data_IF_158790661919
#
_entry.id   IF_158790661919
#
_cell.length_a   1.000
_cell.length_b   1.000
_cell.length_c   1.000
_cell.angle_alpha   90.00
_cell.angle_beta   90.00
_cell.angle_gamma   90.00
#
_symmetry.space_group_name_H-M   'P 1'
#
loop_
_entity.id
_entity.type
_entity.pdbx_description
1 polymer ?
#
# COMPACT_ATOMS: atom_id res chain seq x y z
N UNK A 1 42.80 -9.92 -25.76
CA UNK A 1 43.18 -8.10 -25.21
C UNK A 1 43.00 -8.27 -23.53
N UNK A 2 43.54 -7.97 -22.10
CA UNK A 2 43.14 -7.22 -21.18
C UNK A 2 43.12 -6.42 -21.60
N UNK A 3 41.90 -5.36 -20.81
CA UNK A 3 41.82 -4.06 -20.34
C UNK A 3 42.76 -3.35 -19.61
N UNK A 4 42.94 -2.22 -19.54
CA UNK A 4 43.71 -1.04 -18.60
C UNK A 4 43.12 -0.50 -17.88
N UNK A 5 43.17 -0.88 -16.31
CA UNK A 5 42.61 -0.39 -14.81
C UNK A 5 42.78 1.07 -15.09
N UNK A 6 42.17 1.99 -15.51
CA UNK A 6 42.33 3.25 -15.82
C UNK A 6 41.09 4.06 -15.08
N UNK A 7 41.40 4.87 -14.28
CA UNK A 7 40.24 5.79 -13.87
C UNK A 7 40.47 6.90 -13.92
N UNK A 8 39.15 7.43 -14.45
CA UNK A 8 39.29 8.97 -15.47
C UNK A 8 38.36 9.91 -14.45
N UNK A 9 38.61 10.90 -13.55
CA UNK A 9 38.09 11.69 -12.67
C UNK A 9 37.58 12.93 -13.67
N UNK A 10 35.98 12.98 -13.75
CA UNK A 10 35.86 14.19 -14.82
C UNK A 10 35.28 15.16 -13.86
N UNK A 11 35.54 16.37 -13.43
CA UNK A 11 35.43 17.68 -13.20
C UNK A 11 33.96 17.88 -13.50
N UNK A 12 33.49 18.07 -14.67
CA UNK A 12 32.51 18.13 -15.17
C UNK A 12 32.17 17.29 -16.07
N UNK A 13 30.29 17.01 -16.01
CA UNK A 13 29.52 15.90 -16.45
C UNK A 13 28.42 16.93 -17.68
N UNK A 14 28.02 16.93 -18.68
CA UNK A 14 27.56 17.76 -19.56
C UNK A 14 26.73 16.48 -20.05
N UNK A 15 25.62 15.93 -19.31
CA UNK A 15 24.90 14.85 -19.76
C UNK A 15 23.50 15.11 -18.73
N UNK A 16 21.95 15.08 -19.71
CA UNK A 16 20.96 15.01 -18.62
C UNK A 16 21.01 13.79 -18.20
N UNK A 17 20.34 13.32 -16.83
CA UNK A 17 19.96 12.01 -16.15
C UNK A 17 19.08 12.01 -17.31
N UNK A 18 18.32 11.95 -18.23
CA UNK A 18 17.48 10.85 -19.48
C UNK A 18 18.19 10.45 -20.08
N UNK A 19 19.81 10.79 -20.49
CA UNK A 19 20.25 10.30 -21.19
C UNK A 19 21.07 9.00 -20.97
N UNK A 20 20.90 9.11 -18.95
CA UNK A 20 21.54 8.09 -18.58
C UNK A 20 20.50 6.38 -18.76
N UNK A 21 19.11 6.61 -18.80
CA UNK A 21 18.48 6.04 -18.80
C UNK A 21 18.04 5.21 -19.90
N UNK A 22 18.09 4.10 -20.13
CA UNK A 22 18.00 3.77 -21.52
C UNK A 22 16.68 3.63 -22.58
N UNK A 23 16.28 3.79 -23.35
CA UNK A 23 15.05 4.24 -24.12
C UNK A 23 14.27 2.96 -23.68
N UNK A 24 14.72 1.54 -23.82
CA UNK A 24 13.77 0.48 -23.21
C UNK A 24 13.94 0.44 -22.07
N UNK A 25 13.98 0.97 -21.28
CA UNK A 25 14.13 0.78 -19.79
C UNK A 25 11.97 0.99 -19.27
N UNK A 26 11.93 -0.33 -18.73
CA UNK A 26 10.26 -0.39 -18.27
C UNK A 26 9.88 1.21 -17.18
N UNK A 27 10.79 2.05 -16.81
CA UNK A 27 10.47 2.74 -15.81
C UNK A 27 9.95 3.89 -16.53
N UNK A 28 10.55 3.91 -18.21
CA UNK A 28 10.04 5.09 -19.36
C UNK A 28 8.49 5.48 -19.39
N UNK A 29 8.22 3.85 -19.51
CA UNK A 29 6.74 3.37 -19.50
C UNK A 29 5.92 4.06 -18.44
N UNK A 30 6.27 3.54 -17.47
CA UNK A 30 5.34 3.59 -15.82
C UNK A 30 5.81 5.05 -15.32
N UNK A 31 6.64 5.90 -15.94
CA UNK A 31 6.96 7.31 -15.38
C UNK A 31 5.90 8.50 -16.66
N UNK A 32 5.63 7.81 -17.50
CA UNK A 32 4.31 8.48 -18.07
C UNK A 32 3.14 8.09 -17.89
N UNK A 33 2.93 7.06 -17.26
CA UNK A 33 1.42 6.49 -16.79
C UNK A 33 1.15 7.73 -15.36
N UNK A 34 2.19 7.20 -14.58
CA UNK A 34 2.61 8.28 -13.38
C UNK A 34 2.03 9.40 -12.99
N UNK A 35 3.33 10.06 -14.21
CA UNK A 35 2.98 11.90 -14.27
C UNK A 35 1.33 12.07 -14.77
N UNK A 36 1.09 10.85 -15.96
CA UNK A 36 -0.13 11.64 -15.95
C UNK A 36 -1.27 11.65 -15.22
N UNK A 37 -1.36 10.47 -13.87
CA UNK A 37 -2.04 10.18 -12.94
C UNK A 37 -1.91 11.35 -12.28
N UNK A 38 -0.99 12.07 -11.84
CA UNK A 38 -0.57 13.04 -11.06
C UNK A 38 -0.51 14.38 -11.30
N UNK A 39 -0.87 14.52 -12.44
CA UNK A 39 -1.40 16.04 -13.14
C UNK A 39 -3.05 15.59 -12.82
N UNK A 40 -4.11 14.71 -12.86
CA UNK A 40 -5.04 14.49 -12.94
C UNK A 40 -5.22 14.54 -10.99
N UNK A 41 -4.37 14.97 -10.17
CA UNK A 41 -4.42 15.07 -8.66
C UNK A 41 -3.64 16.88 -8.32
N UNK A 42 -3.73 17.15 -9.33
CA UNK A 42 -3.48 18.72 -9.13
C UNK A 42 -3.88 19.59 -7.58
N UNK A 43 -5.32 19.58 -7.90
CA UNK A 43 -6.39 19.88 -7.42
C UNK A 43 -6.34 19.23 -5.67
N UNK A 44 -6.01 17.86 -5.77
CA UNK A 44 -6.22 17.72 -4.81
C UNK A 44 -5.03 17.33 -3.90
N UNK A 45 -3.59 17.97 -4.41
CA UNK A 45 -2.60 18.21 -4.14
C UNK A 45 -2.43 19.48 -3.25
N UNK A 46 -3.46 20.60 -4.21
CA UNK A 46 -3.55 22.30 -3.41
C UNK A 46 -4.28 22.19 -2.50
N UNK A 47 -5.07 21.54 -1.78
CA UNK A 47 -5.78 21.49 -0.63
C UNK A 47 -5.28 20.57 0.40
N UNK A 48 -4.12 20.19 0.30
CA UNK A 48 -3.27 19.17 1.24
C UNK A 48 -2.28 20.00 1.71
N UNK A 49 -2.34 21.77 1.32
CA UNK A 49 -1.15 22.23 1.97
C UNK A 49 -1.85 23.77 2.20
N UNK A 50 -1.20 24.53 3.34
CA UNK A 50 -1.66 26.03 3.39
C UNK A 50 -1.16 26.86 2.19
N UNK A 51 -1.84 28.32 1.80
CA UNK A 51 -1.51 28.68 1.14
C UNK A 51 0.20 29.58 1.20
N UNK A 52 0.41 29.49 0.29
CA UNK A 52 2.00 30.30 0.07
C UNK A 52 1.89 31.80 1.07
N UNK A 53 0.88 32.22 0.58
CA UNK A 53 0.72 33.61 1.20
C UNK A 53 1.15 33.69 2.43
N UNK A 54 0.85 32.36 3.57
CA UNK A 54 1.27 32.32 4.62
C UNK A 54 2.41 32.57 5.23
N UNK A 55 3.56 32.25 4.28
CA UNK A 55 4.56 32.24 4.26
C UNK A 55 5.26 30.61 5.00
N UNK A 56 6.32 30.10 5.56
CA UNK A 56 7.17 28.75 5.53
C UNK A 56 8.07 27.75 4.55
N UNK A 57 8.81 27.21 5.36
CA UNK A 57 9.45 26.51 4.20
C UNK A 57 8.86 25.57 3.72
N UNK A 58 9.28 25.47 2.37
CA UNK A 58 8.38 24.42 1.26
C UNK A 58 8.66 23.12 1.43
N UNK A 59 7.67 22.58 1.97
CA UNK A 59 7.73 21.17 1.87
C UNK A 59 8.21 20.14 0.51
N UNK A 60 8.44 19.00 0.48
CA UNK A 60 8.73 18.16 -0.10
C UNK A 60 7.51 17.69 -1.35
N UNK A 61 7.35 17.50 -2.66
CA UNK A 61 6.40 18.24 -3.69
C UNK A 61 6.19 16.70 -3.48
N UNK A 62 4.70 16.59 -3.18
CA UNK A 62 3.80 15.35 -3.40
C UNK A 62 3.85 14.72 -4.73
N UNK A 63 3.84 15.07 -5.59
CA UNK A 63 4.32 14.12 -6.94
C UNK A 63 5.42 13.45 -6.71
N UNK A 64 6.64 14.24 -5.86
CA UNK A 64 7.92 13.31 -5.74
C UNK A 64 7.91 12.60 -4.59
N UNK A 65 7.02 12.87 -3.62
CA UNK A 65 6.69 11.55 -2.57
C UNK A 65 6.37 10.32 -3.33
N UNK A 66 5.56 10.81 -4.19
CA UNK A 66 4.38 9.13 -4.38
C UNK A 66 5.55 8.39 -5.57
N UNK A 67 6.19 9.58 -6.29
CA UNK A 67 7.44 8.70 -7.50
C UNK A 67 8.04 7.96 -6.49
N UNK A 68 8.46 8.04 -5.15
CA UNK A 68 9.87 7.96 -4.60
C UNK A 68 9.26 6.50 -4.03
N UNK A 69 8.02 6.51 -3.16
CA UNK A 69 7.24 5.27 -2.56
C UNK A 69 6.69 4.55 -4.04
N UNK A 70 7.45 4.87 -5.04
CA UNK A 70 6.55 3.83 -6.37
C UNK A 70 7.79 2.87 -6.67
N UNK A 71 9.38 3.68 -6.58
CA UNK A 71 10.26 3.34 -6.26
C UNK A 71 10.63 1.86 -5.58
N UNK A 72 10.56 2.68 -3.81
CA UNK A 72 10.28 1.58 -2.58
C UNK A 72 9.95 0.27 -2.90
N UNK A 73 8.50 0.64 -3.59
CA UNK A 73 7.51 -0.93 -4.25
C UNK A 73 8.41 -1.92 -4.77
N UNK A 74 8.66 -1.09 -6.06
CA UNK A 74 9.23 -1.68 -7.77
C UNK A 74 10.29 -2.12 -7.09
N UNK A 75 11.23 -1.68 -6.17
CA UNK A 75 12.50 -2.24 -6.17
C UNK A 75 12.71 -3.05 -4.65
N UNK A 76 11.63 -2.96 -4.23
CA UNK A 76 11.56 -3.60 -2.57
C UNK A 76 12.45 -3.55 -1.44
N UNK A 77 12.51 -1.92 -1.75
CA UNK A 77 13.38 -1.54 -1.11
C UNK A 77 12.94 -1.29 0.65
N UNK A 78 13.48 -1.95 1.31
CA UNK A 78 12.57 -2.23 2.74
C UNK A 78 12.41 -0.87 3.73
N UNK A 79 12.95 -0.07 3.56
CA UNK A 79 13.12 0.89 4.58
C UNK A 79 13.68 2.27 3.96
N UNK A 80 12.75 3.61 4.64
CA UNK A 80 12.86 5.17 4.22
C UNK A 80 14.17 5.10 4.14
N UNK A 81 14.68 4.85 5.18
CA UNK A 81 16.16 5.13 5.08
C UNK A 81 17.72 4.35 4.21
N UNK A 82 17.26 3.41 3.69
CA UNK A 82 17.47 2.92 2.26
C UNK A 82 17.16 3.33 0.75
N UNK A 83 16.03 4.13 1.18
CA UNK A 83 15.60 4.29 -0.18
C UNK A 83 16.10 5.98 -0.16
N UNK A 84 16.26 6.44 0.79
CA UNK A 84 16.86 8.30 0.52
C UNK A 84 18.39 7.53 0.65
N UNK A 85 19.29 6.90 0.88
CA UNK A 85 20.43 6.34 1.05
C UNK A 85 20.32 5.95 -0.54
N UNK A 86 19.67 4.91 -1.32
CA UNK A 86 19.24 4.63 -2.82
C UNK A 86 19.66 6.21 -3.54
N UNK A 87 18.87 7.37 -3.48
CA UNK A 87 18.28 8.44 -4.02
C UNK A 87 19.42 8.64 -3.79
N UNK A 88 20.42 9.38 -3.13
CA UNK A 88 21.43 10.04 -3.04
C UNK A 88 22.16 9.94 -4.28
N UNK A 89 22.70 8.22 -4.47
CA UNK A 89 23.75 8.14 -5.51
C UNK A 89 23.17 7.47 -6.91
N UNK A 90 21.98 6.92 -7.01
CA UNK A 90 21.05 5.99 -7.89
C UNK A 90 20.65 7.32 -8.16
N UNK A 91 21.22 7.42 -10.16
CA UNK A 91 20.90 7.78 -11.23
C UNK A 91 19.57 7.97 -11.80
N UNK A 92 19.15 6.41 -11.78
CA UNK A 92 17.71 5.97 -12.28
C UNK A 92 16.70 6.40 -11.53
N UNK A 93 16.92 6.49 -9.87
CA UNK A 93 15.78 7.04 -8.88
C UNK A 93 15.53 8.43 -9.13
N UNK A 94 16.62 9.20 -9.59
CA UNK A 94 16.72 10.45 -9.04
C UNK A 94 16.06 11.03 -10.42
N UNK A 95 16.48 10.47 -11.51
CA UNK A 95 15.82 10.62 -12.56
C UNK A 95 14.73 10.34 -12.53
N UNK A 96 13.80 9.13 -12.02
CA UNK A 96 12.33 8.94 -12.10
C UNK A 96 11.71 9.42 -10.84
N UNK A 97 12.10 10.21 -10.15
CA UNK A 97 11.68 10.90 -8.85
C UNK A 97 11.80 12.56 -9.54
N UNK A 98 12.22 12.90 -10.23
CA UNK A 98 12.35 14.26 -10.98
C UNK A 98 13.38 15.18 -10.14
N UNK A 99 14.55 14.46 -9.50
CA UNK A 99 15.67 15.05 -8.66
C UNK A 99 16.84 15.54 -10.04
N UNK A 100 17.29 16.59 -10.01
CA UNK A 100 18.44 16.78 -10.83
C UNK A 100 20.40 16.09 -9.81
N UNK A 101 21.18 16.24 -10.33
CA UNK A 101 22.38 15.79 -9.59
C UNK A 101 22.66 15.95 -8.54
N UNK A 102 22.10 17.52 -8.58
CA UNK A 102 22.82 18.82 -7.32
C UNK A 102 21.77 18.99 -6.36
N UNK A 103 20.56 18.49 -6.82
CA UNK A 103 19.29 18.36 -5.61
C UNK A 103 19.85 17.49 -4.31
N UNK A 104 19.19 17.99 -3.19
CA UNK A 104 19.34 17.51 -1.94
C UNK A 104 18.77 16.65 -2.05
N UNK A 105 19.08 15.41 -1.09
CA UNK A 105 17.98 14.54 -0.18
C UNK A 105 17.91 14.46 0.87
N UNK A 106 16.39 13.80 0.77
CA UNK A 106 15.56 14.25 2.39
C UNK A 106 15.80 12.99 3.06
N UNK A 107 15.71 13.95 4.32
CA UNK A 107 16.15 12.69 5.45
C UNK A 107 14.84 12.04 5.98
N UNK A 108 15.24 10.80 6.41
CA UNK A 108 14.05 9.88 6.43
C UNK A 108 12.77 10.58 7.16
N UNK A 109 13.14 11.02 8.12
CA UNK A 109 12.08 12.11 9.26
C UNK A 109 11.47 12.50 8.48
N UNK A 110 11.83 13.21 7.52
CA UNK A 110 10.75 14.43 6.50
C UNK A 110 10.37 13.81 6.24
N UNK A 111 10.85 12.54 4.96
CA UNK A 111 10.08 11.80 3.70
C UNK A 111 8.76 11.40 4.66
N UNK A 112 9.18 10.28 5.70
CA UNK A 112 8.03 9.70 6.62
C UNK A 112 6.65 10.85 7.21
N UNK A 113 7.12 11.84 7.28
CA UNK A 113 5.76 12.86 7.52
C UNK A 113 5.40 13.77 6.64
N UNK A 114 5.77 13.62 5.46
CA UNK A 114 5.40 13.90 4.01
C UNK A 114 4.64 13.33 3.82
N UNK A 115 4.71 11.79 3.97
CA UNK A 115 4.05 10.68 3.16
C UNK A 115 3.03 10.54 4.43
N UNK A 116 3.10 10.48 5.65
CA UNK A 116 2.03 11.04 6.32
C UNK A 116 1.03 11.36 5.97
N UNK A 117 1.04 12.40 5.74
CA UNK A 117 0.47 13.73 5.13
C UNK A 117 -0.47 12.73 3.79
N UNK A 118 -0.09 12.68 2.98
CA UNK A 118 -0.09 11.39 1.47
C UNK A 118 -1.44 10.44 1.79
N UNK A 119 -1.43 9.64 3.20
CA UNK A 119 -2.25 9.33 3.51
C UNK A 119 -3.49 9.69 4.30
N UNK A 120 -3.17 10.93 5.37
CA UNK A 120 -4.22 11.31 5.67
C UNK A 120 -5.23 12.19 4.93
N UNK A 121 -4.50 12.47 3.35
CA UNK A 121 -5.67 13.01 2.45
C UNK A 121 -5.92 11.98 1.60
N UNK A 122 -6.29 10.80 1.40
CA UNK A 122 -6.36 9.94 0.22
C UNK A 122 -5.02 10.02 -0.77
N UNK A 123 -4.59 10.73 -0.70
CA UNK A 123 -3.87 10.63 -2.05
C UNK A 123 -3.37 9.48 -2.51
N UNK A 124 -3.05 7.97 -1.90
CA UNK A 124 -2.15 7.61 -2.42
C UNK A 124 -3.86 6.56 -2.77
N UNK A 125 -4.71 6.62 -2.28
CA UNK A 125 -5.86 5.65 -3.10
C UNK A 125 -6.02 6.11 -4.39
N UNK A 126 -6.41 7.87 -4.60
CA UNK A 126 -6.48 8.83 -5.44
C UNK A 126 -5.71 8.55 -6.82
N UNK A 127 -4.66 8.31 -6.12
CA UNK A 127 -3.39 7.83 -7.23
C UNK A 127 -3.86 6.44 -7.72
N UNK A 128 -4.15 5.86 -6.59
CA UNK A 128 -4.31 3.98 -7.56
C UNK A 128 -5.47 4.11 -8.33
N UNK A 129 -6.93 5.19 -7.76
CA UNK A 129 -7.63 5.25 -9.19
C UNK A 129 -7.75 6.00 -10.09
N UNK A 130 -7.02 7.17 -10.24
CA UNK A 130 -6.34 7.10 -11.59
C UNK A 130 -5.60 6.33 -12.53
N UNK A 131 -4.58 5.87 -11.83
CA UNK A 131 -4.26 4.61 -12.93
C UNK A 131 -4.86 3.65 -13.18
N UNK A 132 -6.17 3.17 -12.33
CA UNK A 132 -7.44 2.46 -12.98
C UNK A 132 -7.83 2.57 -13.98
N UNK A 133 -8.66 4.18 -13.80
CA UNK A 133 -8.60 4.95 -14.91
C UNK A 133 -8.31 4.99 -16.38
N UNK A 134 -7.06 4.75 -16.11
CA UNK A 134 -5.61 4.78 -16.93
C UNK A 134 -6.31 3.47 -18.12
N UNK A 135 -6.42 2.53 -17.03
CA UNK A 135 -6.42 0.88 -17.53
C UNK A 135 -7.77 0.58 -18.29
N UNK A 136 -8.89 1.51 -17.41
CA UNK A 136 -9.98 1.44 -18.38
C UNK A 136 -10.23 1.92 -19.33
N UNK A 137 -9.65 3.29 -19.42
CA UNK A 137 -9.84 3.71 -21.00
C UNK A 137 -8.51 3.01 -22.13
N UNK A 138 -7.64 2.24 -21.78
CA UNK A 138 -7.32 0.88 -22.75
C UNK A 138 -7.93 0.16 -22.62
N UNK A 139 -9.57 -0.13 -22.17
CA UNK A 139 -9.85 -1.92 -21.85
C UNK A 139 -8.92 -2.78 -21.93
N UNK A 140 -8.38 -2.55 -20.55
CA UNK A 140 -7.78 -3.70 -20.12
C UNK A 140 -8.57 -4.09 -19.18
N UNK A 141 -9.55 -3.82 -18.72
CA UNK A 141 -10.29 -4.57 -17.74
C UNK A 141 -11.87 -5.12 -18.33
N UNK A 142 -12.08 -6.03 -17.89
CA UNK A 142 -13.57 -7.23 -18.53
C UNK A 142 -14.28 -6.15 -17.16
N UNK A 143 -14.66 -5.89 -16.37
CA UNK A 143 -15.36 -5.54 -15.23
C UNK A 143 -16.58 -6.47 -15.50
N UNK A 144 -16.20 -7.69 -15.50
CA UNK A 144 -17.36 -9.13 -15.32
C UNK A 144 -16.87 -10.21 -14.85
N UNK A 145 -15.79 -10.48 -14.85
CA UNK A 145 -14.67 -11.76 -14.11
C UNK A 145 -13.82 -10.97 -13.11
N UNK A 146 -13.64 -11.48 -11.89
CA UNK A 146 -12.93 -11.14 -10.72
C UNK A 146 -12.62 -12.03 -10.02
N UNK A 147 -11.64 -12.35 -9.50
CA UNK A 147 -10.55 -13.00 -8.04
C UNK A 147 -11.04 -12.27 -6.90
N UNK A 148 -11.17 -13.28 -5.84
CA UNK A 148 -10.64 -12.01 -4.69
C UNK A 148 -9.95 -12.98 -4.15
N UNK A 149 -8.41 -12.81 -3.28
CA UNK A 149 -8.12 -13.04 -2.55
C UNK A 149 -8.01 -12.62 -1.06
N UNK A 150 -7.29 -13.22 0.04
CA UNK A 150 -7.26 -12.85 1.27
C UNK A 150 -5.31 -13.12 1.58
N UNK A 151 -4.41 -12.46 2.04
CA UNK A 151 -3.56 -12.59 2.87
C UNK A 151 -3.10 -11.79 3.83
N UNK A 152 -2.17 -12.72 5.02
CA UNK A 152 -2.12 -12.28 6.14
C UNK A 152 -0.80 -11.03 5.98
N UNK A 153 -1.08 -9.99 6.92
CA UNK A 153 0.29 -8.99 7.01
C UNK A 153 0.69 -8.64 8.04
N UNK A 154 1.58 -9.14 8.42
CA UNK A 154 1.96 -9.31 9.64
C UNK A 154 2.16 -7.96 10.51
N UNK A 155 1.59 -7.62 11.17
CA UNK A 155 1.84 -6.36 12.15
C UNK A 155 3.40 -5.94 12.69
N UNK A 156 3.88 -4.18 13.13
CA UNK A 156 4.98 -4.28 13.14
C UNK A 156 5.01 -3.81 14.90
N UNK A 157 4.21 -5.39 15.39
CA UNK A 157 3.86 -4.94 16.75
C UNK A 157 4.62 -6.32 17.35
N UNK A 158 5.29 -6.55 18.47
CA UNK A 158 5.78 -7.70 19.22
C UNK A 158 5.01 -7.94 19.82
N UNK A 159 4.78 -9.36 20.09
CA UNK A 159 3.80 -10.39 21.06
C UNK A 159 4.26 -9.51 23.14
N UNK A 160 5.25 -8.83 22.73
CA UNK A 160 5.51 -8.06 24.12
C UNK A 160 4.65 -6.92 24.41
N UNK A 161 4.07 -6.08 23.34
CA UNK A 161 3.39 -5.02 23.88
C UNK A 161 1.83 -5.77 23.57
N UNK A 162 1.49 -7.09 23.62
CA UNK A 162 0.24 -7.20 23.76
C UNK A 162 0.30 -7.84 25.10
N UNK A 163 -0.59 -6.79 25.56
CA UNK A 163 -1.16 -6.76 27.06
C UNK A 163 -2.83 -6.34 27.36
N UNK A 164 -2.99 -6.62 28.15
CA UNK A 164 -4.31 -6.39 29.22
C UNK A 164 -5.06 -5.03 28.95
N UNK A 165 -6.40 -5.12 28.48
CA UNK A 165 -7.00 -3.69 28.23
C UNK A 165 -6.79 -3.09 29.25
N UNK A 166 -7.11 -3.73 30.71
CA UNK A 166 -7.51 -3.53 32.34
C UNK A 166 -6.10 -2.88 32.92
N UNK A 167 -4.59 -3.31 32.28
CA UNK A 167 -4.05 -2.41 33.51
C UNK A 167 -3.38 -1.40 32.51
N UNK A 168 -3.13 -0.60 33.46
CA UNK A 168 -2.30 0.56 33.50
C UNK A 168 -0.80 -0.04 33.37
N UNK A 169 -0.25 0.44 31.75
CA UNK A 169 0.69 0.25 31.28
C UNK A 169 2.57 0.63 32.33
N UNK A 170 2.94 -0.15 33.44
CA UNK A 170 3.90 -0.37 34.01
C UNK A 170 4.36 -1.16 34.46
N UNK A 171 4.67 -2.70 33.52
CA UNK A 171 4.74 -3.31 34.35
C UNK A 171 6.26 -4.09 33.29
N UNK A 172 7.27 -4.26 34.33
CA UNK A 172 8.35 -5.11 33.42
C UNK A 172 8.32 -6.77 33.43
N UNK A 173 7.21 -7.34 33.67
CA UNK A 173 7.16 -8.75 33.72
C UNK A 173 6.67 -9.10 32.01
N UNK A 174 7.68 -8.47 31.06
CA UNK A 174 6.95 -8.84 29.55
C UNK A 174 8.29 -10.09 29.35
N UNK A 175 8.72 -10.89 30.66
CA UNK A 175 9.31 -11.81 30.25
C UNK A 175 8.84 -13.26 30.53
N UNK A 176 7.86 -13.74 29.46
CA UNK A 176 7.56 -14.67 28.92
C UNK A 176 7.12 -15.21 27.24
N UNK A 177 7.47 -15.57 26.47
CA UNK A 177 7.02 -15.81 25.43
C UNK A 177 6.60 -17.03 25.49
N UNK A 178 4.73 -17.37 25.71
CA UNK A 178 4.03 -18.34 25.58
C UNK A 178 2.76 -18.02 25.43
N UNK A 179 2.19 -19.01 24.75
CA UNK A 179 0.57 -18.49 24.42
C UNK A 179 -0.46 -18.80 25.96
N UNK A 180 0.27 -18.66 26.79
CA UNK A 180 -0.12 -19.22 28.02
C UNK A 180 0.51 -18.85 30.08
N UNK A 181 0.16 -17.32 29.82
CA UNK A 181 0.67 -16.99 31.03
C UNK A 181 -0.14 -17.15 32.07
N UNK A 182 0.75 -18.01 33.42
CA UNK A 182 -0.43 -17.86 34.61
C UNK A 182 -1.58 -18.87 34.20
N UNK A 183 -1.38 -19.15 33.15
CA UNK A 183 -2.39 -20.23 32.91
C UNK A 183 -3.43 -19.77 32.89
N UNK A 184 -3.55 -18.65 32.29
CA UNK A 184 -4.79 -17.92 31.51
C UNK A 184 -4.34 -17.28 29.87
N UNK A 185 -4.96 -17.93 28.57
CA UNK A 185 -5.02 -18.14 27.49
C UNK A 185 -5.31 -16.17 27.25
N UNK A 186 -4.35 -16.14 26.27
CA UNK A 186 -4.16 -14.61 25.73
C UNK A 186 -5.62 -14.30 24.52
N UNK A 187 -6.47 -13.45 24.60
CA UNK A 187 -6.91 -13.26 23.38
C UNK A 187 -7.56 -11.95 23.43
N UNK A 188 -8.03 -11.71 21.70
CA UNK A 188 -8.45 -10.60 21.12
C UNK A 188 -9.58 -9.48 22.09
N UNK A 189 -10.14 -10.67 22.73
CA UNK A 189 -11.08 -9.84 24.01
C UNK A 189 -10.49 -8.96 25.02
N UNK A 190 -9.55 -9.61 25.84
CA UNK A 190 -9.15 -9.09 27.21
C UNK A 190 -7.76 -8.38 27.10
N UNK A 191 -6.83 -8.90 25.76
CA UNK A 191 -5.53 -8.17 25.22
C UNK A 191 -5.83 -7.33 24.09
N UNK A 192 -5.12 -6.30 24.00
CA UNK A 192 -4.63 -5.38 22.62
C UNK A 192 -3.07 -5.20 22.72
N UNK A 193 -2.66 -4.92 21.48
CA UNK A 193 -1.06 -4.35 21.56
C UNK A 193 -0.95 -2.67 21.85
N UNK A 194 -0.40 -2.24 22.46
CA UNK A 194 0.15 -1.11 22.76
C UNK A 194 0.90 -0.13 21.79
N UNK A 195 1.54 -1.05 20.35
CA UNK A 195 2.15 -0.36 19.58
C UNK A 195 1.29 -0.48 18.58
N UNK A 196 0.07 -1.32 18.23
CA UNK A 196 -0.89 -1.45 17.37
C UNK A 196 -2.11 -1.85 17.69
N UNK A 197 -2.99 -1.15 18.25
CA UNK A 197 -3.67 -1.47 18.84
C UNK A 197 -5.43 -1.96 18.01
N UNK A 198 -4.83 -1.61 16.50
CA UNK A 198 -5.67 -2.04 15.87
C UNK A 198 -5.31 -4.01 14.92
N UNK A 199 -3.97 -4.14 15.51
CA UNK A 199 -3.33 -5.68 15.43
C UNK A 199 -4.32 -6.76 16.10
N UNK A 200 -4.14 -7.33 15.39
CA UNK A 200 -5.06 -8.93 15.80
C UNK A 200 -4.30 -10.03 16.05
N UNK A 201 -4.46 -10.49 17.44
CA UNK A 201 -3.67 -12.31 17.50
C UNK A 201 -4.43 -13.17 16.89
N UNK A 202 -4.03 -13.76 15.43
CA UNK A 202 -4.57 -14.32 14.60
C UNK A 202 -3.73 -15.69 14.43
N UNK A 203 -4.06 -16.77 13.64
CA UNK A 203 -3.57 -17.78 13.11
C UNK A 203 -4.63 -18.65 12.40
N UNK A 204 -3.62 -19.10 10.89
CA UNK A 204 -4.44 -19.69 10.23
C UNK A 204 -3.49 -20.93 9.94
N UNK A 205 -4.85 -22.08 10.43
CA UNK A 205 -4.29 -23.43 10.54
C UNK A 205 -3.32 -23.73 11.26
N UNK A 206 -2.41 -24.18 11.19
CA UNK A 206 -1.19 -24.26 12.39
C UNK A 206 -0.15 -23.71 11.98
N UNK A 207 -0.08 -22.48 11.57
CA UNK A 207 0.69 -21.26 11.94
C UNK A 207 1.17 -20.93 13.33
N UNK A 208 2.01 -20.13 13.55
CA UNK A 208 1.87 -19.61 14.94
C UNK A 208 0.87 -18.29 15.21
N UNK A 209 0.60 -18.16 15.86
CA UNK A 209 -0.44 -17.13 16.96
C UNK A 209 0.65 -15.79 16.30
N UNK A 210 0.24 -15.10 15.90
CA UNK A 210 1.34 -13.50 15.69
C UNK A 210 0.11 -12.09 15.28
N UNK A 211 0.97 -11.18 15.90
CA UNK A 211 -0.19 -9.71 15.67
C UNK A 211 -0.33 -9.31 14.42
N UNK A 212 -1.36 -9.85 13.37
CA UNK A 212 -1.67 -9.68 12.21
C UNK A 212 -3.25 -8.38 11.68
N UNK A 213 -2.67 -8.17 10.48
CA UNK A 213 -4.13 -7.44 10.19
C UNK A 213 -4.17 -9.15 8.72
N UNK A 214 -5.67 -8.22 7.76
CA UNK A 214 -5.50 -9.04 6.72
C UNK A 214 -5.64 -8.45 5.63
N UNK A 215 -5.22 -8.26 4.44
CA UNK A 215 -5.16 -7.65 3.13
C UNK A 215 -5.98 -8.69 2.07
N UNK A 216 -6.97 -8.17 1.30
CA UNK A 216 -7.80 -7.98 0.59
C UNK A 216 -7.34 -7.69 -0.66
N UNK A 217 -7.49 -8.28 -1.61
CA UNK A 217 -7.61 -7.79 -3.18
C UNK A 217 -8.68 -8.45 -3.95
N UNK A 218 -9.17 -7.33 -5.06
CA UNK A 218 -10.00 -8.16 -5.83
C UNK A 218 -9.48 -7.81 -7.23
N UNK A 219 -9.76 -8.88 -8.14
CA UNK A 219 -8.52 -8.61 -8.95
C UNK A 219 -9.30 -9.02 -10.98
N UNK A 220 -9.49 -8.06 -11.65
CA UNK A 220 -9.91 -8.14 -12.89
C UNK A 220 -9.17 -9.47 -13.52
N UNK A 221 -9.71 -10.36 -13.97
CA UNK A 221 -9.36 -11.69 -14.68
C UNK A 221 -8.91 -10.88 -16.23
N UNK A 222 -9.21 -10.17 -16.75
CA UNK A 222 -8.43 -10.32 -18.03
C UNK A 222 -7.25 -9.98 -18.14
N UNK A 223 -6.36 -9.04 -17.42
CA UNK A 223 -5.10 -8.87 -17.39
C UNK A 223 -5.09 -9.18 -15.77
N UNK A 224 -5.42 -9.63 -15.38
CA UNK A 224 -4.51 -9.52 -13.84
C UNK A 224 -4.49 -8.44 -13.04
N UNK A 225 -5.46 -7.45 -13.52
CA UNK A 225 -4.89 -6.09 -12.71
C UNK A 225 -5.69 -5.84 -11.02
N UNK A 226 -5.31 -5.42 -10.34
CA UNK A 226 -6.20 -5.46 -8.96
C UNK A 226 -7.13 -3.98 -8.82
N UNK A 227 -8.06 -4.01 -9.20
CA UNK A 227 -8.98 -3.05 -9.16
C UNK A 227 -9.61 -2.27 -7.75
N UNK A 228 -9.24 -3.38 -6.77
CA UNK A 228 -9.56 -3.11 -5.17
C UNK A 228 -8.72 -3.50 -4.28
N UNK A 229 -8.42 -3.03 -3.41
CA UNK A 229 -7.65 -3.59 -1.76
C UNK A 229 -8.01 -3.45 -1.31
N UNK A 230 -8.19 -3.78 0.35
CA UNK A 230 -8.68 -3.69 1.50
C UNK A 230 -7.53 -4.50 2.71
N UNK A 231 -7.57 -3.63 3.89
CA UNK A 231 -7.02 -4.45 4.85
C UNK A 231 -8.00 -4.35 6.27
N UNK A 232 -7.81 -5.45 6.76
CA UNK A 232 -8.93 -5.37 7.73
C UNK A 232 -8.25 -5.70 8.83
N UNK A 233 -9.09 -6.15 10.23
CA UNK A 233 -8.42 -6.34 11.49
C UNK A 233 -8.66 -8.35 10.84
N UNK A 234 -7.69 -8.83 11.55
CA UNK A 234 -7.28 -10.48 11.39
C UNK A 234 -8.40 -10.90 12.20
N UNK A 235 -9.66 -11.61 11.77
CA UNK A 235 -10.74 -12.82 11.97
C UNK A 235 -10.74 -13.50 11.50
N UNK A 236 -11.85 -14.54 11.79
CA UNK A 236 -12.68 -15.64 11.10
C UNK A 236 -13.44 -15.17 9.87
N UNK A 237 -13.81 -14.01 9.51
CA UNK A 237 -15.39 -13.79 8.97
C UNK A 237 -14.67 -12.43 7.61
N UNK A 238 -13.55 -11.71 8.46
CA UNK A 238 -12.89 -10.72 7.25
C UNK A 238 -12.53 -10.88 5.79
N UNK A 239 -12.16 -11.93 5.49
CA UNK A 239 -11.97 -12.44 4.29
C UNK A 239 -13.63 -12.12 3.43
N UNK A 240 -14.46 -13.10 3.95
CA UNK A 240 -15.59 -12.88 2.96
C UNK A 240 -16.44 -11.28 3.16
N UNK A 241 -16.24 -10.21 4.60
CA UNK A 241 -16.46 -9.22 4.41
C UNK A 241 -15.89 -8.41 3.51
N UNK A 242 -14.79 -8.38 3.75
CA UNK A 242 -14.65 -7.82 2.59
C UNK A 242 -14.22 -8.37 0.91
N UNK A 243 -14.67 -9.21 0.84
CA UNK A 243 -14.98 -9.56 -0.40
C UNK A 243 -16.32 -9.42 -1.02
N UNK A 244 -17.21 -9.55 -0.14
CA UNK A 244 -18.60 -8.99 -0.54
C UNK A 244 -18.57 -6.96 -0.32
N UNK A 245 -17.77 -6.44 -0.01
CA UNK A 245 -17.72 -5.13 0.31
C UNK A 245 -16.88 -4.46 -1.08
N UNK A 246 -15.81 -5.29 -1.32
CA UNK A 246 -15.70 -5.69 -2.73
C UNK A 246 -16.30 -5.22 -4.18
N UNK A 247 -16.84 -6.43 -4.05
CA UNK A 247 -17.64 -6.40 -5.17
C UNK A 247 -18.56 -5.77 -5.31
N UNK A 248 -19.72 -4.95 -4.02
CA UNK A 248 -20.46 -4.47 -3.85
C UNK A 248 -19.60 -2.79 -4.70
N UNK A 249 -18.35 -2.40 -4.25
CA UNK A 249 -17.94 -1.39 -4.63
C UNK A 249 -17.95 -1.66 -6.41
N UNK A 250 -17.33 -2.79 -6.87
CA UNK A 250 -16.91 -3.05 -8.33
C UNK A 250 -18.97 -2.89 -9.07
N UNK A 251 -19.58 -3.53 -8.25
CA UNK A 251 -21.07 -3.14 -8.77
C UNK A 251 -21.69 -1.79 -8.92
N UNK A 252 -21.23 -0.95 -8.04
CA UNK A 252 -21.73 0.12 -8.39
C UNK A 252 -21.14 0.87 -9.18
N UNK A 253 -19.66 1.25 -9.78
CA UNK A 253 -19.14 1.08 -11.01
C UNK A 253 -20.11 0.82 -12.31
N UNK A 254 -20.17 -0.86 -12.22
CA UNK A 254 -21.03 -1.31 -13.29
C UNK A 254 -22.23 -1.81 -13.34
N UNK A 255 -23.73 -0.90 -12.79
CA UNK A 255 -25.17 -1.89 -12.13
C UNK A 255 -25.34 -3.00 -13.17
N UNK A 256 -25.11 -2.48 -14.16
CA UNK A 256 -26.00 -3.60 -15.69
C UNK A 256 -25.06 -4.85 -15.93
N UNK A 257 -23.81 -5.24 -15.10
CA UNK A 257 -22.64 -6.13 -15.59
C UNK A 257 -23.12 -7.09 -14.53
N UNK A 258 -23.58 -8.65 -15.12
CA UNK A 258 -23.37 -9.39 -14.70
C UNK A 258 -21.86 -9.58 -14.03
N UNK A 259 -21.45 -9.83 -12.50
CA UNK A 259 -20.56 -9.86 -12.38
C UNK A 259 -20.12 -11.51 -11.58
N UNK A 260 -18.72 -12.43 -12.37
CA UNK A 260 -18.45 -13.39 -12.02
C UNK A 260 -17.44 -13.55 -11.14
N UNK A 261 -17.70 -14.15 -9.85
CA UNK A 261 -16.53 -13.82 -8.37
C UNK A 261 -15.50 -15.51 -8.64
N UNK A 262 -14.46 -15.18 -9.07
CA UNK A 262 -13.70 -16.84 -8.29
C UNK A 262 -13.02 -16.12 -7.07
N UNK A 263 -13.25 -17.07 -6.58
CA UNK A 263 -12.55 -17.32 -4.72
C UNK A 263 -12.06 -18.56 -4.67
N UNK A 264 -11.32 -18.93 -3.18
CA UNK A 264 -10.69 -20.10 -3.40
C UNK A 264 -11.77 -20.50 -2.49
N UNK A 265 -11.80 -21.88 -1.73
CA UNK A 265 -12.71 -22.73 -1.32
C UNK A 265 -13.02 -22.72 0.70
N UNK A 266 -12.31 -21.63 1.06
CA UNK A 266 -12.41 -20.90 2.44
C UNK A 266 -13.59 -19.75 2.19
N UNK A 267 -13.95 -19.36 0.70
CA UNK A 267 -15.20 -18.71 0.80
C UNK A 267 -16.53 -19.97 0.48
N UNK A 268 -16.64 -20.75 0.27
CA UNK A 268 -17.43 -21.70 0.39
C UNK A 268 -18.46 -21.53 1.70
N UNK A 269 -19.03 -20.93 2.31
CA UNK A 269 -20.04 -20.59 3.04
C UNK A 269 -21.52 -20.29 3.26
N UNK A 270 -22.02 -20.78 3.79
CA UNK A 270 -23.82 -21.15 3.58
C UNK A 270 -24.44 -19.66 3.47
N UNK A 271 -23.99 -18.31 3.98
CA UNK A 271 -23.79 -17.14 4.10
C UNK A 271 -23.55 -16.34 3.00
N UNK A 272 -22.26 -16.46 2.41
CA UNK A 272 -21.50 -15.58 1.20
C UNK A 272 -22.08 -15.91 -0.46
N UNK A 273 -22.52 -17.45 -0.86
CA UNK A 273 -22.81 -17.43 -2.02
C UNK A 273 -24.09 -16.92 -2.12
N UNK A 274 -25.49 -16.47 -1.29
CA UNK A 274 -26.59 -15.59 -1.45
C UNK A 274 -26.16 -14.57 -1.36
N UNK A 275 -25.44 -13.92 -0.26
CA UNK A 275 -25.20 -12.43 -0.22
C UNK A 275 -24.29 -11.84 -1.82
N UNK A 276 -23.36 -12.65 -2.25
CA UNK A 276 -22.59 -12.11 -3.67
C UNK A 276 -23.20 -12.06 -4.78
N UNK A 277 -24.41 -12.77 -4.44
CA UNK A 277 -25.44 -13.02 -5.84
C UNK A 277 -26.67 -11.58 -5.64
N UNK A 278 -26.86 -10.96 -4.43
CA UNK A 278 -27.67 -10.06 -4.07
C UNK A 278 -27.27 -8.77 -4.62
N UNK A 279 -28.63 -7.77 -5.49
CA UNK A 279 -28.10 -6.58 -5.85
C UNK A 279 -28.15 -5.67 -4.54
N UNK A 280 -27.46 -4.69 -4.15
CA UNK A 280 -28.13 -3.75 -3.05
C UNK A 280 -29.13 -3.10 -2.52
N UNK A 281 -29.97 -3.01 -3.82
CA UNK A 281 -31.58 -2.75 -3.73
C UNK A 281 -32.57 -3.59 -2.37
N UNK A 282 -32.21 -4.85 -2.68
CA UNK A 282 -32.33 -5.53 -2.12
C UNK A 282 -32.38 -5.15 -0.44
N UNK A 283 -30.92 -5.09 -0.35
CA UNK A 283 -30.89 -4.99 1.75
C UNK A 283 -31.48 -4.08 1.89
N UNK A 284 -31.97 -2.73 1.39
CA UNK A 284 -32.35 -1.64 2.36
C UNK A 284 -34.31 -1.66 2.65
N UNK A 285 -34.55 -3.01 2.39
CA UNK A 285 -36.24 -2.96 2.51
C UNK A 285 -36.01 -4.68 3.67
N UNK A 286 -35.59 -4.21 4.35
CA UNK A 286 -35.87 -5.09 5.79
C UNK A 286 -35.28 -4.34 6.94
#
# INVERSE_FOLDING_TARGET
MRGSDTFTESLFSIKKLDDFVPASHPLRAIRVMVNDALTNLEDLFARMYEDAAKGGRPSIAPQKLLRAMLLQVLYSVRSERLLMEQVQYNLLFRWFIGLSMEDSVWVPTVFSKNRQRLIEHDAVVAFFNEVLAQAENKDWLSKEQFSVDGTLIQAWASHKSFVRKDEPGDGEDAQAGGEDFRGQPRSNDTHESKSDPDSRLYRKGKTASELRFMGHTLMDNRNGLIVNAKVTQADGHAERDAALSMVSDARQINPEATITLGADKGYDAKEFVPSAGRSPSAQSAR
#
